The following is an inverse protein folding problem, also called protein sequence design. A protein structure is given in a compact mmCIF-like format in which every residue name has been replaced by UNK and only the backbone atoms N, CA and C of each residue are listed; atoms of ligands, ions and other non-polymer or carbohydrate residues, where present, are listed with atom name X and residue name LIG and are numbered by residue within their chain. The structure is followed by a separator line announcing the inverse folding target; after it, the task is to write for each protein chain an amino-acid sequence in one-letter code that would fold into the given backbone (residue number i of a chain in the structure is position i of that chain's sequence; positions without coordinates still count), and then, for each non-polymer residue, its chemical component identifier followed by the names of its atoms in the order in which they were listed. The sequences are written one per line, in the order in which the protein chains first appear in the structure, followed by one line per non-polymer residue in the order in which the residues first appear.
data_IF_100735780250
#
_entry.id   IF_100735780250
#
_cell.length_a   1.000
_cell.length_b   1.000
_cell.length_c   1.000
_cell.angle_alpha   90.00
_cell.angle_beta   90.00
_cell.angle_gamma   90.00
#
_symmetry.space_group_name_H-M   'P 1'
#
loop_
_entity.id
_entity.type
_entity.pdbx_description
1 polymer ?
#
# COMPACT_ATOMS: atom_id res chain seq x y z
N UNK A 1 -15.41 -27.80 -62.65
CA UNK A 1 -15.98 -27.48 -61.62
C UNK A 1 -15.74 -27.39 -60.25
N UNK A 2 -15.58 -26.35 -59.29
CA UNK A 2 -14.65 -26.28 -57.91
C UNK A 2 -16.61 -26.86 -56.97
N UNK A 3 -16.31 -27.91 -56.84
CA UNK A 3 -16.96 -28.11 -55.17
C UNK A 3 -17.27 -27.43 -54.64
N UNK A 4 -17.96 -26.11 -53.60
CA UNK A 4 -18.07 -25.48 -52.94
C UNK A 4 -18.73 -26.26 -51.47
N UNK A 5 -17.56 -26.41 -50.31
CA UNK A 5 -18.05 -27.01 -49.25
C UNK A 5 -18.85 -26.19 -48.66
N UNK A 6 -20.00 -26.81 -48.28
CA UNK A 6 -20.99 -26.12 -47.24
C UNK A 6 -20.62 -26.06 -46.05
N UNK A 7 -20.13 -24.57 -44.94
CA UNK A 7 -20.15 -24.31 -43.57
C UNK A 7 -21.23 -24.72 -42.91
N UNK A 8 -21.30 -25.29 -42.14
CA UNK A 8 -22.33 -26.07 -41.14
C UNK A 8 -22.13 -24.84 -40.20
N UNK A 9 -23.09 -24.01 -40.57
CA UNK A 9 -23.74 -22.73 -39.52
C UNK A 9 -24.41 -23.19 -38.52
N UNK A 10 -23.74 -23.76 -37.61
CA UNK A 10 -24.47 -24.55 -36.39
C UNK A 10 -24.40 -23.47 -35.20
N UNK A 11 -25.88 -22.80 -35.36
CA UNK A 11 -26.24 -21.52 -34.32
C UNK A 11 -26.21 -21.80 -32.58
N UNK A 12 -25.81 -21.03 -32.46
CA UNK A 12 -25.74 -21.17 -30.44
C UNK A 12 -27.39 -21.47 -29.92
N UNK A 13 -27.37 -22.49 -28.78
CA UNK A 13 -29.01 -22.55 -28.29
C UNK A 13 -28.89 -21.68 -27.16
N UNK A 14 -30.97 -21.12 -27.05
CA UNK A 14 -30.72 -19.86 -25.88
C UNK A 14 -29.97 -21.23 -24.23
N UNK A 15 -30.76 -22.33 -24.27
CA UNK A 15 -29.90 -22.98 -23.49
C UNK A 15 -28.66 -23.34 -22.60
N UNK A 16 -27.65 -23.04 -24.04
CA UNK A 16 -26.50 -22.94 -23.50
C UNK A 16 -26.35 -21.93 -23.09
N UNK A 17 -26.47 -20.19 -23.40
CA UNK A 17 -26.51 -19.34 -22.67
C UNK A 17 -26.41 -18.80 -21.62
N UNK A 18 -28.14 -19.83 -21.15
CA UNK A 18 -28.45 -20.15 -20.00
C UNK A 18 -27.37 -20.45 -18.63
N UNK A 19 -26.81 -21.90 -19.00
CA UNK A 19 -26.31 -22.51 -18.73
C UNK A 19 -24.36 -21.88 -17.91
N UNK A 20 -24.28 -21.04 -19.58
CA UNK A 20 -23.10 -20.02 -19.17
C UNK A 20 -23.29 -19.13 -18.02
N UNK A 21 -24.15 -18.62 -18.41
CA UNK A 21 -24.64 -17.64 -17.04
C UNK A 21 -24.67 -18.02 -15.62
N UNK A 22 -25.55 -19.22 -15.70
CA UNK A 22 -25.47 -19.79 -14.37
C UNK A 22 -24.28 -20.15 -14.22
N UNK A 23 -23.32 -20.62 -14.63
CA UNK A 23 -22.10 -20.63 -14.03
C UNK A 23 -21.36 -19.56 -13.84
N UNK A 24 -21.44 -18.93 -14.36
CA UNK A 24 -20.71 -16.95 -14.00
C UNK A 24 -20.95 -16.50 -12.64
N UNK A 25 -22.42 -16.50 -12.76
CA UNK A 25 -23.01 -16.15 -11.31
C UNK A 25 -22.62 -16.83 -10.03
N UNK A 26 -22.35 -18.11 -10.46
CA UNK A 26 -21.74 -18.99 -9.18
C UNK A 26 -20.27 -18.57 -9.43
N UNK A 27 -19.51 -18.59 -10.17
CA UNK A 27 -18.26 -17.96 -10.42
C UNK A 27 -17.90 -16.78 -9.30
N UNK A 28 -19.14 -15.88 -9.88
CA UNK A 28 -18.63 -14.39 -9.02
C UNK A 28 -19.05 -14.04 -8.04
N UNK A 29 -20.20 -15.19 -7.38
CA UNK A 29 -19.87 -15.51 -5.50
C UNK A 29 -18.62 -15.89 -5.06
N UNK A 30 -17.40 -17.01 -5.81
CA UNK A 30 -16.41 -17.38 -4.56
C UNK A 30 -15.37 -16.29 -5.08
N UNK A 31 -15.22 -15.85 -5.98
CA UNK A 31 -14.14 -14.94 -6.71
C UNK A 31 -14.37 -13.76 -6.05
N UNK A 32 -14.87 -13.29 -4.87
CA UNK A 32 -15.04 -12.19 -3.95
C UNK A 32 -14.41 -12.39 -2.91
N UNK A 33 -12.80 -12.55 -3.09
CA UNK A 33 -12.12 -12.61 -1.87
C UNK A 33 -12.27 -11.68 -0.84
N UNK A 34 -12.75 -11.96 0.28
CA UNK A 34 -12.85 -11.13 1.33
C UNK A 34 -11.18 -10.44 1.75
N UNK A 35 -10.92 -9.44 1.48
CA UNK A 35 -9.40 -8.41 2.12
C UNK A 35 -9.33 -8.41 3.32
N UNK A 36 -9.77 -10.02 4.24
CA UNK A 36 -9.30 -9.88 5.06
C UNK A 36 -7.60 -9.33 5.70
N UNK A 37 -7.47 -8.08 6.30
CA UNK A 37 -7.37 -7.83 7.57
C UNK A 37 -5.96 -8.33 7.56
N UNK A 38 -5.06 -8.07 7.77
CA UNK A 38 -3.58 -8.92 8.16
C UNK A 38 -3.66 -9.45 9.46
N UNK A 39 -3.19 -10.36 9.90
CA UNK A 39 -3.63 -11.12 11.62
C UNK A 39 -3.40 -9.89 12.43
N UNK A 40 -4.00 -10.05 13.34
CA UNK A 40 -3.75 -9.21 14.69
C UNK A 40 -1.76 -9.16 14.86
N UNK A 41 -1.28 -10.39 15.05
CA UNK A 41 0.15 -10.37 15.37
C UNK A 41 1.10 -9.79 13.83
N UNK A 42 0.24 -9.78 12.94
CA UNK A 42 1.32 -9.56 11.33
C UNK A 42 1.44 -8.21 11.60
N UNK A 43 -0.08 -6.96 12.36
CA UNK A 43 -0.73 -5.87 12.15
C UNK A 43 0.95 -5.67 13.44
N UNK A 44 0.66 -6.05 14.96
CA UNK A 44 1.75 -6.04 15.63
C UNK A 44 3.04 -5.26 14.90
N UNK A 45 3.69 -6.82 14.53
CA UNK A 45 4.90 -6.98 13.93
C UNK A 45 5.11 -5.87 12.67
N UNK A 46 4.15 -5.28 12.27
CA UNK A 46 4.12 -4.28 10.75
C UNK A 46 4.58 -3.04 12.08
N UNK A 47 3.96 -3.16 13.01
CA UNK A 47 3.64 -1.18 13.48
C UNK A 47 5.52 -1.55 14.29
N UNK A 48 6.19 -2.64 14.76
CA UNK A 48 7.38 -2.50 15.45
C UNK A 48 8.35 -2.41 14.50
N UNK A 49 8.42 -3.16 13.76
CA UNK A 49 8.87 -2.86 12.44
C UNK A 49 8.99 -1.24 11.97
N UNK A 50 8.10 -0.59 11.38
CA UNK A 50 7.75 0.58 11.09
C UNK A 50 8.10 2.00 12.71
N UNK A 51 8.08 1.36 13.56
CA UNK A 51 8.29 2.25 14.66
C UNK A 51 10.45 2.33 15.05
N UNK A 52 10.64 0.54 14.07
CA UNK A 52 12.02 0.75 14.34
C UNK A 52 12.81 1.64 13.41
N UNK A 53 12.32 1.91 12.49
CA UNK A 53 12.65 2.81 11.05
C UNK A 53 12.66 3.60 11.25
N UNK A 54 11.67 4.29 12.08
CA UNK A 54 11.57 5.82 12.58
C UNK A 54 12.30 5.89 13.56
N UNK A 55 12.74 5.18 14.34
CA UNK A 55 13.57 5.64 15.66
C UNK A 55 15.14 5.40 15.14
N UNK A 56 15.39 4.96 13.65
CA UNK A 56 16.67 4.84 13.10
C UNK A 56 16.80 6.30 12.50
N UNK A 57 15.71 6.45 11.69
CA UNK A 57 16.19 7.98 11.32
C UNK A 57 15.85 9.13 12.30
N UNK A 58 15.21 8.71 13.64
CA UNK A 58 15.54 10.04 14.40
C UNK A 58 16.65 10.37 14.62
N UNK A 59 17.45 9.25 15.18
CA UNK A 59 19.10 8.90 15.57
C UNK A 59 19.69 9.60 14.76
N UNK A 60 19.69 9.20 13.28
CA UNK A 60 20.74 9.76 12.02
C UNK A 60 20.32 11.54 12.21
N UNK A 61 18.68 11.86 12.45
CA UNK A 61 18.34 13.41 12.14
C UNK A 61 18.77 14.08 13.19
N UNK A 62 19.49 13.41 14.52
CA UNK A 62 19.94 13.88 16.04
C UNK A 62 21.46 13.86 15.57
N UNK A 63 21.96 13.02 15.09
CA UNK A 63 23.46 12.82 14.37
C UNK A 63 24.15 13.82 13.62
N UNK A 64 23.04 14.30 12.59
CA UNK A 64 23.47 15.21 11.62
C UNK A 64 22.96 16.74 12.47
N UNK A 65 22.05 16.75 12.96
CA UNK A 65 21.78 18.04 13.61
C UNK A 65 22.26 18.44 14.95
N UNK A 66 22.09 17.24 15.54
CA UNK A 66 22.36 17.64 17.59
C UNK A 66 21.32 17.39 17.79
N UNK A 67 19.73 17.70 17.83
CA UNK A 67 19.27 17.39 18.43
C UNK A 67 18.07 17.02 17.10
N UNK A 68 16.82 16.38 18.10
CA UNK A 68 16.13 15.76 17.55
C UNK A 68 14.84 16.89 17.07
N UNK A 69 14.08 16.23 16.34
CA UNK A 69 12.87 17.21 15.80
C UNK A 69 11.81 17.96 16.68
N UNK A 70 11.65 18.93 17.22
CA UNK A 70 10.67 19.39 18.19
C UNK A 70 8.92 18.31 17.91
N UNK A 71 8.32 18.47 18.83
CA UNK A 71 6.93 18.47 19.22
C UNK A 71 5.90 19.02 17.78
N UNK A 72 6.44 20.28 17.52
CA UNK A 72 5.56 20.96 16.71
C UNK A 72 5.99 20.72 15.81
N UNK A 73 7.27 20.02 15.20
CA UNK A 73 7.77 19.77 13.95
C UNK A 73 7.27 18.35 13.14
N UNK A 74 7.14 18.01 14.67
CA UNK A 74 6.89 16.18 14.49
C UNK A 74 7.85 15.38 13.75
N UNK A 75 7.04 14.04 13.21
CA UNK A 75 8.18 13.32 12.62
C UNK A 75 8.04 13.89 10.62
N UNK A 76 7.19 15.03 10.27
CA UNK A 76 7.44 15.34 8.81
C UNK A 76 8.71 16.20 8.82
N UNK A 77 9.68 15.83 10.25
CA UNK A 77 11.00 16.42 10.08
C UNK A 77 11.75 15.85 9.36
N UNK A 78 11.84 14.39 9.38
CA UNK A 78 12.29 13.50 8.63
C UNK A 78 11.87 13.13 7.52
N UNK A 79 10.73 13.85 6.95
CA UNK A 79 10.30 13.53 5.23
C UNK A 79 11.28 15.02 4.18
N UNK A 80 10.72 15.93 5.50
CA UNK A 80 11.21 17.31 4.77
C UNK A 80 11.57 18.44 5.17
N UNK A 81 12.53 19.28 5.29
CA UNK A 81 12.95 20.18 6.23
C UNK A 81 11.85 20.97 6.74
N UNK A 82 11.71 21.38 7.97
CA UNK A 82 11.13 21.49 8.83
C UNK A 82 11.11 23.10 8.62
N UNK A 83 9.85 24.11 8.63
CA UNK A 83 9.82 25.58 8.75
C UNK A 83 9.73 26.06 9.78
N UNK A 84 9.11 25.53 10.67
CA UNK A 84 9.26 25.79 12.01
C UNK A 84 10.02 25.30 13.36
N UNK A 85 10.03 26.06 14.13
CA UNK A 85 10.73 25.89 15.43
C UNK A 85 12.52 25.51 15.09
N UNK A 86 13.47 25.05 15.68
CA UNK A 86 14.45 25.25 15.83
C UNK A 86 15.33 24.43 14.43
N UNK A 87 15.55 25.21 13.25
CA UNK A 87 15.83 24.84 11.61
C UNK A 87 17.26 24.28 12.04
N UNK A 88 16.91 22.61 11.69
CA UNK A 88 18.42 22.20 11.55
C UNK A 88 19.58 22.58 10.58
N UNK A 89 20.60 22.70 10.97
CA UNK A 89 21.76 23.11 10.38
C UNK A 89 22.61 22.17 9.10
N UNK A 90 22.12 21.24 9.14
CA UNK A 90 22.83 20.56 8.43
C UNK A 90 21.52 18.85 7.64
N UNK A 91 20.42 19.44 7.53
CA UNK A 91 19.49 18.69 7.16
C UNK A 91 19.81 17.86 5.72
N UNK A 92 19.39 16.73 5.71
CA UNK A 92 20.31 15.43 5.05
C UNK A 92 19.03 15.92 3.82
N UNK A 93 19.56 15.98 2.64
CA UNK A 93 19.22 15.95 1.33
C UNK A 93 18.59 14.71 0.98
N UNK A 94 17.07 14.76 0.40
CA UNK A 94 16.12 13.58 0.81
C UNK A 94 15.77 12.91 1.93
N UNK A 95 15.77 13.59 3.08
CA UNK A 95 15.19 12.98 4.39
C UNK A 95 16.42 11.96 4.87
N UNK A 96 16.05 11.22 6.15
CA UNK A 96 15.79 10.18 7.11
C UNK A 96 15.10 9.00 6.70
N UNK A 97 14.32 9.16 6.29
CA UNK A 97 13.49 8.16 5.96
C UNK A 97 13.44 6.95 4.47
N UNK A 98 13.63 6.27 4.51
CA UNK A 98 13.54 5.74 3.26
C UNK A 98 12.66 5.48 1.73
N UNK A 99 11.71 5.92 2.76
CA UNK A 99 10.08 5.89 2.01
C UNK A 99 10.52 7.47 1.82
N UNK A 100 9.87 8.72 1.00
CA UNK A 100 9.35 10.05 0.72
C UNK A 100 7.83 10.26 1.53
N UNK A 101 7.75 9.11 1.92
CA UNK A 101 6.19 9.26 2.55
C UNK A 101 6.71 9.04 4.19
N UNK A 102 5.99 9.22 5.35
CA UNK A 102 5.91 8.80 6.64
C UNK A 102 4.91 7.36 6.90
N UNK A 103 5.01 6.11 6.94
CA UNK A 103 4.62 4.95 7.15
C UNK A 103 3.31 5.68 8.24
N UNK A 104 2.17 4.59 7.78
CA UNK A 104 1.21 4.63 8.67
C UNK A 104 0.93 3.64 8.91
N UNK A 105 0.45 3.42 10.35
CA UNK A 105 0.33 2.38 11.24
C UNK A 105 -0.64 1.28 11.00
N UNK A 106 -0.52 -0.04 11.19
CA UNK A 106 -1.25 -1.13 10.53
C UNK A 106 -2.95 -0.90 10.59
N UNK A 107 -3.55 -0.24 11.57
CA UNK A 107 -4.56 0.74 11.40
C UNK A 107 -5.52 1.80 10.97
N UNK A 108 -4.46 2.45 10.19
CA UNK A 108 -4.64 3.63 8.96
C UNK A 108 -3.97 4.87 9.71
N UNK A 109 -3.44 4.85 11.02
CA UNK A 109 -3.29 6.13 11.53
C UNK A 109 -2.01 6.04 11.38
N UNK A 110 -1.43 7.78 11.92
CA UNK A 110 -0.62 8.29 11.52
C UNK A 110 0.55 8.23 12.94
N UNK A 111 1.92 8.09 13.30
CA UNK A 111 2.78 8.43 14.56
C UNK A 111 2.58 9.46 14.59
N UNK A 112 2.29 9.58 16.30
CA UNK A 112 3.02 11.00 16.42
C UNK A 112 4.42 10.95 17.41
#
# INVERSE_FOLDING_TARGET
MKSVSKIDNSGFTFIELMVVIVILGILAMVIAPNFMDAPDEARQNKAKIDIKAIESALKLYKLDNGVYPSTEQGLQALVSPPESGVLPKKWRKGGYLEKTNLPKDPWGNEFV
#
